data_IF_261084770472
#
_entry.id   IF_261084770472
#
_cell.length_a   1.000
_cell.length_b   1.000
_cell.length_c   1.000
_cell.angle_alpha   90.00
_cell.angle_beta   90.00
_cell.angle_gamma   90.00
#
_symmetry.space_group_name_H-M   'P 1'
#
loop_
_entity.id
_entity.type
_entity.pdbx_description
1 polymer ?
#
# COMPACT_ATOMS: atom_id res chain seq x y z
N UNK A 1 -41.02 -36.76 -15.79
CA UNK A 1 -40.88 -35.86 -14.17
C UNK A 1 -39.48 -35.87 -14.63
N UNK A 2 -39.57 -34.38 -14.84
CA UNK A 2 -38.71 -33.11 -14.46
C UNK A 2 -38.29 -33.11 -13.57
N UNK A 3 -37.15 -33.08 -12.80
CA UNK A 3 -36.12 -32.76 -11.89
C UNK A 3 -35.44 -31.68 -12.14
N UNK A 4 -35.85 -30.67 -11.22
CA UNK A 4 -35.53 -29.14 -11.46
C UNK A 4 -34.17 -29.49 -10.72
N UNK A 5 -33.37 -28.99 -11.27
CA UNK A 5 -31.94 -28.33 -10.27
C UNK A 5 -32.18 -28.02 -9.00
N UNK A 6 -31.92 -29.06 -7.68
CA UNK A 6 -31.97 -28.04 -6.65
C UNK A 6 -30.70 -27.44 -6.23
N UNK A 7 -30.57 -25.72 -6.47
CA UNK A 7 -29.68 -24.69 -5.97
C UNK A 7 -29.77 -24.98 -4.63
N UNK A 8 -28.94 -25.20 -4.33
CA UNK A 8 -28.09 -25.43 -2.66
C UNK A 8 -28.50 -23.56 -2.39
N UNK A 9 -29.34 -23.36 -1.72
CA UNK A 9 -29.48 -21.74 -1.46
C UNK A 9 -28.17 -20.91 -0.74
N UNK A 10 -27.45 -21.69 -0.18
CA UNK A 10 -26.32 -21.33 0.86
C UNK A 10 -25.08 -21.69 0.09
N UNK A 11 -24.87 -21.96 -1.50
CA UNK A 11 -23.81 -22.06 -2.37
C UNK A 11 -23.07 -20.51 -2.31
N UNK A 12 -24.11 -19.27 -2.98
CA UNK A 12 -23.65 -18.03 -3.27
C UNK A 12 -22.91 -17.59 -1.89
N UNK A 13 -23.75 -17.93 -0.66
CA UNK A 13 -23.37 -17.07 0.71
C UNK A 13 -22.11 -17.65 1.15
N UNK A 14 -21.52 -19.07 0.57
CA UNK A 14 -20.20 -19.72 1.39
C UNK A 14 -19.15 -19.02 0.28
N UNK A 15 -19.59 -19.20 -1.13
CA UNK A 15 -18.36 -18.54 -2.56
C UNK A 15 -18.28 -17.03 -1.65
N UNK A 16 -19.20 -16.43 -1.38
CA UNK A 16 -18.74 -14.78 -0.84
C UNK A 16 -18.08 -14.95 0.41
N UNK A 17 -18.52 -15.70 1.67
CA UNK A 17 -17.55 -16.13 3.21
C UNK A 17 -16.06 -16.36 2.33
N UNK A 18 -15.84 -17.48 1.53
CA UNK A 18 -14.31 -17.61 1.13
C UNK A 18 -14.01 -16.44 0.31
N UNK A 19 -14.10 -15.68 -1.11
CA UNK A 19 -13.86 -14.59 -1.12
C UNK A 19 -13.16 -13.68 -0.15
N UNK A 20 -14.35 -13.04 0.94
CA UNK A 20 -13.66 -12.53 1.76
C UNK A 20 -12.91 -13.01 2.81
N UNK A 21 -12.65 -13.79 3.42
CA UNK A 21 -11.05 -14.67 3.54
C UNK A 21 -10.23 -14.45 2.49
N UNK A 22 -10.45 -14.94 1.33
CA UNK A 22 -9.24 -14.57 0.25
C UNK A 22 -8.81 -13.16 0.05
N UNK A 23 -9.49 -12.21 0.47
CA UNK A 23 -9.52 -11.33 0.53
C UNK A 23 -8.15 -10.48 1.65
N UNK A 24 -9.07 -11.41 2.88
CA UNK A 24 -8.30 -11.10 4.17
C UNK A 24 -6.51 -11.73 3.74
N UNK A 25 -6.62 -12.47 3.43
CA UNK A 25 -5.21 -13.28 3.40
C UNK A 25 -4.56 -12.37 2.23
N UNK A 26 -5.08 -11.76 1.24
CA UNK A 26 -4.48 -10.82 0.51
C UNK A 26 -3.26 -9.42 1.26
N UNK A 27 -4.90 -9.46 1.99
CA UNK A 27 -4.24 -7.78 2.78
C UNK A 27 -3.30 -7.65 3.88
N UNK A 28 -3.02 -9.78 4.64
CA UNK A 28 -1.76 -9.68 5.17
C UNK A 28 -0.50 -9.70 4.39
N UNK A 29 -0.99 -11.09 3.65
CA UNK A 29 0.37 -10.95 2.65
C UNK A 29 0.98 -9.79 2.22
N UNK A 30 0.04 -8.45 1.63
CA UNK A 30 0.56 -7.30 1.29
C UNK A 30 1.04 -6.40 2.41
N UNK A 31 0.53 -6.68 3.62
CA UNK A 31 1.07 -5.58 4.52
C UNK A 31 1.83 -6.30 4.87
N UNK A 32 2.59 -7.64 4.98
CA UNK A 32 3.79 -8.40 5.24
C UNK A 32 4.90 -8.02 4.21
N UNK A 33 4.59 -7.51 3.03
CA UNK A 33 5.49 -7.72 1.61
C UNK A 33 5.77 -6.20 2.45
N UNK A 34 5.32 -5.23 2.24
CA UNK A 34 5.08 -3.79 2.68
C UNK A 34 6.10 -3.86 3.99
N UNK A 35 5.92 -4.48 5.36
CA UNK A 35 6.85 -4.67 6.21
C UNK A 35 8.30 -5.22 6.09
N UNK A 36 8.70 -5.86 5.58
CA UNK A 36 9.71 -6.54 5.18
C UNK A 36 10.35 -5.95 4.11
N UNK A 37 9.84 -4.96 3.28
CA UNK A 37 10.86 -4.40 2.26
C UNK A 37 11.04 -3.03 2.49
N UNK A 38 10.25 -2.48 4.18
CA UNK A 38 10.68 -0.98 4.42
C UNK A 38 10.06 -0.12 3.71
N UNK A 39 9.41 -0.28 2.90
CA UNK A 39 8.49 0.71 2.14
C UNK A 39 7.51 0.89 2.71
N UNK A 40 7.21 0.67 3.94
CA UNK A 40 6.39 1.63 4.89
C UNK A 40 6.54 2.50 5.61
N UNK A 41 7.77 2.80 5.58
CA UNK A 41 9.16 3.74 6.32
C UNK A 41 9.13 4.88 5.58
N UNK A 42 8.80 4.36 4.03
CA UNK A 42 9.19 5.79 3.55
C UNK A 42 8.17 6.88 2.88
N UNK A 43 6.85 6.63 3.69
CA UNK A 43 5.93 7.51 3.43
C UNK A 43 5.86 8.43 4.33
N UNK A 44 6.28 9.70 4.38
CA UNK A 44 6.34 11.19 4.87
C UNK A 44 4.82 11.65 5.58
N UNK A 45 3.90 11.38 4.33
CA UNK A 45 2.16 12.23 4.34
C UNK A 45 1.44 11.13 3.93
N UNK A 46 -0.21 10.97 4.27
CA UNK A 46 -0.86 10.02 4.05
C UNK A 46 -1.92 10.81 2.80
N UNK A 47 -1.07 11.62 1.42
CA UNK A 47 -2.06 12.32 0.85
C UNK A 47 -2.65 11.49 -0.56
N UNK A 48 -3.37 11.00 -0.23
CA UNK A 48 -3.61 9.94 -1.55
C UNK A 48 -4.08 10.90 -2.66
N UNK A 49 -5.08 12.03 -2.92
CA UNK A 49 -5.39 12.81 -3.88
C UNK A 49 -4.22 13.99 -4.56
N UNK A 50 -3.75 14.42 -3.72
CA UNK A 50 -2.35 15.67 -4.55
C UNK A 50 -1.00 14.80 -3.70
N UNK A 51 -0.70 14.17 -3.11
CA UNK A 51 0.57 13.50 -2.88
C UNK A 51 0.44 12.31 -3.85
N UNK A 52 -0.25 11.63 -4.62
CA UNK A 52 0.12 10.76 -6.06
C UNK A 52 0.39 11.64 -7.51
N UNK A 53 1.04 13.21 -7.36
CA UNK A 53 1.16 14.02 -8.77
C UNK A 53 3.01 14.21 -7.96
N UNK A 54 3.57 13.62 -8.70
CA UNK A 54 5.06 14.23 -8.30
C UNK A 54 5.23 15.69 -8.68
N UNK A 55 6.32 15.74 -7.65
CA UNK A 55 6.43 17.43 -7.62
C UNK A 55 7.15 17.72 -8.93
N UNK A 56 6.15 18.87 -9.38
CA UNK A 56 6.31 19.66 -10.36
C UNK A 56 7.97 20.58 -11.22
N UNK A 57 8.35 20.93 -10.40
CA UNK A 57 9.47 21.87 -9.93
C UNK A 57 10.41 22.03 -8.51
N UNK A 58 11.31 22.52 -9.08
CA UNK A 58 12.76 22.18 -7.85
C UNK A 58 12.63 22.46 -6.29
N UNK A 59 11.93 23.38 -6.54
CA UNK A 59 11.58 24.18 -5.03
C UNK A 59 10.56 22.95 -4.35
N UNK A 60 9.50 22.33 -5.02
CA UNK A 60 8.74 21.24 -4.57
C UNK A 60 9.66 20.06 -4.27
N UNK A 61 10.53 19.82 -5.13
CA UNK A 61 11.46 18.69 -4.86
C UNK A 61 12.04 19.10 -4.11
N UNK A 62 12.92 20.23 -3.33
CA UNK A 62 13.20 20.93 -1.93
C UNK A 62 12.81 20.15 -0.89
N UNK A 63 11.38 21.02 -0.94
CA UNK A 63 10.27 20.54 0.16
C UNK A 63 9.80 19.42 0.40
N UNK A 64 10.07 18.41 -0.60
CA UNK A 64 9.78 17.12 -0.17
C UNK A 64 10.62 16.54 0.34
N UNK A 65 12.28 16.57 -0.13
CA UNK A 65 13.21 16.04 0.50
C UNK A 65 13.78 16.48 1.80
N UNK A 66 13.09 17.87 2.15
CA UNK A 66 13.33 18.24 3.49
C UNK A 66 12.07 17.41 4.50
N UNK A 67 11.35 17.31 3.83
CA UNK A 67 10.18 16.05 4.46
C UNK A 67 11.28 14.90 5.13
N UNK A 68 11.65 14.33 3.90
CA UNK A 68 12.42 13.04 3.46
C UNK A 68 13.10 12.77 4.48
N UNK A 69 13.61 13.91 5.02
CA UNK A 69 15.37 14.03 6.37
C UNK A 69 14.59 14.14 7.56
N UNK A 70 13.26 13.88 8.02
CA UNK A 70 12.67 13.95 8.84
C UNK A 70 12.42 12.47 9.07
N UNK A 71 12.32 11.81 8.34
CA UNK A 71 11.76 10.26 8.49
C UNK A 71 13.16 9.40 8.97
N UNK A 72 12.68 8.38 9.83
CA UNK A 72 13.72 7.23 10.02
C UNK A 72 14.98 6.40 9.17
N UNK A 73 13.88 6.13 7.98
CA UNK A 73 14.91 5.96 6.77
C UNK A 73 15.84 6.77 6.56
N UNK A 74 15.65 7.82 6.45
CA UNK A 74 16.68 9.16 6.18
C UNK A 74 17.92 9.09 7.04
N UNK A 75 17.04 9.18 8.52
CA UNK A 75 18.43 8.89 9.24
C UNK A 75 19.20 7.40 9.49
N UNK A 76 18.66 6.57 9.56
CA UNK A 76 19.36 5.34 9.92
C UNK A 76 19.52 4.65 8.66
N UNK A 77 19.34 4.99 6.98
CA UNK A 77 19.63 4.02 6.29
C UNK A 77 19.86 5.04 5.22
N UNK A 78 19.97 6.31 4.70
CA UNK A 78 20.19 6.99 3.98
C UNK A 78 20.53 8.18 4.52
N UNK A 79 20.80 8.53 5.15
CA UNK A 79 21.82 9.92 6.03
C UNK A 79 22.60 10.63 5.29
N UNK A 80 23.12 10.22 4.32
CA UNK A 80 24.68 10.95 3.32
C UNK A 80 23.87 10.72 1.83
N UNK A 81 22.70 10.84 1.78
CA UNK A 81 21.53 11.19 0.43
C UNK A 81 21.96 12.33 0.15
N UNK A 82 21.82 13.15 -1.30
CA UNK A 82 21.53 14.35 -1.55
C UNK A 82 20.21 14.44 -2.31
N UNK A 83 20.03 15.67 -2.52
CA UNK A 83 18.75 16.21 -3.48
C UNK A 83 18.46 15.24 -4.88
N UNK A 84 19.65 14.99 -5.02
CA UNK A 84 19.94 14.24 -6.38
C UNK A 84 19.86 12.53 -6.27
N UNK A 85 20.22 12.53 -5.39
CA UNK A 85 19.70 10.57 -4.52
C UNK A 85 18.23 10.55 -4.58
N UNK A 86 17.50 11.77 -4.24
CA UNK A 86 16.35 11.49 -3.69
C UNK A 86 14.82 11.54 -5.10
#
# INVERSE_FOLDING_TARGET
>A
MNKFPQTNPNRPVAIWLLIGVGMIMVQVMLGGITRLTESGLSITEWNPVTGALPPLNDLAWQQEFEKYKHTDQFRYIHSDFTLSDF
#
